data_IF_444186621086
#
_entry.id   IF_444186621086
#
_cell.length_a   1.000
_cell.length_b   1.000
_cell.length_c   1.000
_cell.angle_alpha   90.00
_cell.angle_beta   90.00
_cell.angle_gamma   90.00
#
_symmetry.space_group_name_H-M   'P 1'
#
loop_
_entity.id
_entity.type
_entity.pdbx_description
1 polymer ?
#
# COMPACT_ATOMS: atom_id res chain seq x y z
N UNK A 1 -1.94 17.04 10.35
CA UNK A 1 -2.02 16.15 9.60
C UNK A 1 -1.25 14.99 10.40
N UNK A 2 -1.54 13.97 10.67
CA UNK A 2 -0.88 12.53 10.93
C UNK A 2 0.49 12.16 10.18
N UNK A 3 1.45 12.45 10.38
CA UNK A 3 2.73 11.76 9.89
C UNK A 3 3.12 10.48 9.59
N UNK A 4 2.32 9.82 10.50
CA UNK A 4 2.26 8.70 10.92
C UNK A 4 1.57 7.87 10.43
N UNK A 5 0.69 8.44 9.34
CA UNK A 5 -0.69 7.62 8.48
C UNK A 5 -0.11 7.66 7.21
N UNK A 6 -0.09 7.03 6.59
CA UNK A 6 0.81 7.27 4.79
C UNK A 6 -0.54 6.55 4.28
N UNK A 7 -0.87 7.29 2.85
CA UNK A 7 -1.39 6.71 1.77
C UNK A 7 -0.56 6.62 0.59
N UNK A 8 -0.02 5.37 0.03
CA UNK A 8 0.60 4.36 -0.83
C UNK A 8 -0.22 3.72 -2.07
N UNK A 9 0.64 4.09 -2.92
CA UNK A 9 0.11 3.05 -3.94
C UNK A 9 1.15 2.20 -4.37
N UNK A 10 0.96 1.18 -4.60
CA UNK A 10 1.54 -0.11 -5.01
C UNK A 10 1.29 -0.64 -6.48
N UNK A 11 2.16 -1.20 -7.27
CA UNK A 11 2.04 -1.18 -8.36
C UNK A 11 2.13 -2.40 -8.66
N UNK A 12 1.18 -3.47 -9.51
CA UNK A 12 1.36 -4.47 -9.80
C UNK A 12 2.80 -4.98 -10.36
N UNK A 13 3.69 -6.27 -9.98
CA UNK A 13 4.95 -6.67 -11.17
C UNK A 13 4.54 -7.02 -12.01
N UNK A 14 5.47 -6.79 -13.28
CA UNK A 14 4.96 -7.50 -14.42
C UNK A 14 4.94 -9.08 -14.36
N UNK A 15 4.71 -9.67 -15.12
CA UNK A 15 4.11 -11.23 -14.91
C UNK A 15 3.41 -11.96 -13.92
N UNK A 16 2.63 -11.01 -13.56
CA UNK A 16 1.74 -11.57 -12.22
C UNK A 16 0.31 -11.53 -12.77
N UNK A 17 -0.53 -12.20 -11.79
CA UNK A 17 -2.12 -11.61 -11.87
C UNK A 17 -2.34 -10.27 -10.83
N UNK A 18 -1.66 -9.29 -11.07
CA UNK A 18 -1.49 -8.44 -10.62
C UNK A 18 -1.08 -6.73 -11.48
N UNK A 19 -0.01 -7.70 -12.92
CA UNK A 19 0.09 -6.52 -13.33
C UNK A 19 -0.45 -5.69 -13.75
N UNK A 20 -0.52 -4.26 -14.34
CA UNK A 20 -1.02 -3.30 -14.68
C UNK A 20 -2.20 -2.84 -13.43
N UNK A 21 -2.22 -3.47 -12.40
CA UNK A 21 -3.19 -3.15 -11.17
C UNK A 21 -2.34 -1.76 -10.44
N UNK A 22 -3.16 -1.02 -9.96
CA UNK A 22 -2.79 -0.08 -8.65
C UNK A 22 -3.63 -0.28 -7.94
N UNK A 23 -2.78 -0.62 -6.88
CA UNK A 23 -3.57 -0.42 -5.44
C UNK A 23 -3.20 0.45 -4.56
N UNK A 24 -4.16 0.95 -4.20
CA UNK A 24 -4.29 1.95 -2.82
C UNK A 24 -4.22 1.36 -1.65
N UNK A 25 -3.47 1.45 -0.88
CA UNK A 25 -3.34 1.70 0.67
C UNK A 25 -2.67 1.85 1.79
N UNK A 26 -2.90 1.58 3.08
CA UNK A 26 -2.72 2.98 3.77
C UNK A 26 -1.95 2.14 5.19
N UNK A 27 -0.60 2.93 5.11
CA UNK A 27 0.01 2.11 6.30
C UNK A 27 0.28 3.36 7.66
N UNK A 28 0.35 2.49 8.62
CA UNK A 28 0.68 3.57 10.12
C UNK A 28 1.77 2.85 10.65
N UNK A 29 2.37 3.79 10.87
CA UNK A 29 4.18 4.10 11.07
C UNK A 29 3.69 3.76 13.18
N UNK A 30 4.09 3.21 13.71
CA UNK A 30 4.07 3.30 14.90
C UNK A 30 5.03 4.24 15.24
N UNK A 31 5.23 4.99 16.92
CA UNK A 31 6.15 5.65 17.15
C UNK A 31 7.87 5.10 17.23
N UNK A 32 7.90 3.85 17.53
CA UNK A 32 9.06 3.17 18.11
C UNK A 32 9.69 2.57 16.59
N UNK A 33 9.17 3.24 15.12
CA UNK A 33 9.75 2.78 13.55
C UNK A 33 11.15 3.88 13.72
N UNK A 34 12.07 2.79 13.39
CA UNK A 34 12.22 1.53 12.39
C UNK A 34 12.05 0.76 13.32
N UNK A 35 12.42 0.58 14.64
CA UNK A 35 12.41 -0.64 15.49
C UNK A 35 11.34 -1.77 15.45
N UNK A 36 9.63 -1.00 15.50
CA UNK A 36 8.87 -1.42 14.99
C UNK A 36 8.35 -1.86 13.74
N UNK A 37 8.16 -2.81 12.67
CA UNK A 37 7.38 -1.95 11.31
C UNK A 37 6.60 -1.26 11.18
N UNK A 38 5.92 -0.86 9.88
CA UNK A 38 4.64 -0.53 9.85
C UNK A 38 3.77 -1.52 9.79
N UNK A 39 2.48 -1.27 10.25
CA UNK A 39 1.56 -1.97 9.99
C UNK A 39 0.53 -1.38 8.49
N UNK A 40 0.21 -2.23 7.62
CA UNK A 40 -0.44 -1.96 6.62
C UNK A 40 -2.09 -2.26 6.87
N UNK A 41 -2.60 -0.82 7.55
CA UNK A 41 -4.04 -1.21 8.31
C UNK A 41 -5.05 -1.55 7.28
N UNK A 42 -5.12 -1.47 5.48
CA UNK A 42 -6.34 -1.23 4.66
C UNK A 42 -5.89 -1.27 3.44
N UNK A 43 -6.14 -1.97 2.23
CA UNK A 43 -6.14 -2.07 0.78
C UNK A 43 -7.49 -1.56 0.67
N UNK A 44 -7.36 -0.29 -0.26
CA UNK A 44 -8.41 0.68 -0.01
C UNK A 44 -9.10 0.62 -1.68
N UNK A 45 -8.05 -0.58 -2.59
CA UNK A 45 -8.81 -0.83 -3.68
C UNK A 45 -7.53 -1.95 -4.72
N UNK A 46 -9.23 -2.83 -5.97
CA UNK A 46 -8.57 -3.61 -6.68
C UNK A 46 -8.91 -2.72 -8.23
N UNK A 47 -8.25 -1.83 -8.41
CA UNK A 47 -8.29 -1.66 -9.94
C UNK A 47 -7.33 -2.73 -10.62
N UNK A 48 -7.64 -3.40 -11.21
CA UNK A 48 -7.27 -3.79 -12.33
C UNK A 48 -7.50 -3.49 -13.42
N UNK A 49 -6.62 -2.50 -14.21
CA UNK A 49 -7.05 -2.05 -15.71
C UNK A 49 -7.12 -2.87 -16.56
N UNK A 50 -7.15 -4.29 -16.26
CA UNK A 50 -7.22 -5.27 -17.55
C UNK A 50 -8.15 -4.61 -18.83
N UNK A 51 -7.38 -4.05 -19.58
CA UNK A 51 -7.91 -3.62 -20.93
C UNK A 51 -7.78 -4.62 -21.72
#
# INVERSE_FOLDING_TARGET
SNPYAWNVILVGPPDTLYEGGFFKARLDFPKEYPIKPPKMVRFTTLIVLKI
#
